data_IF_028545958726
#
_entry.id   IF_028545958726
#
_cell.length_a   1.000
_cell.length_b   1.000
_cell.length_c   1.000
_cell.angle_alpha   90.00
_cell.angle_beta   90.00
_cell.angle_gamma   90.00
#
_symmetry.space_group_name_H-M   'P 1'
#
loop_
_entity.id
_entity.type
_entity.pdbx_description
1 polymer ?
#
# COMPACT_ATOMS: atom_id res chain seq x y z
N UNK A 1 5.90 -0.44 -67.61
CA UNK A 1 5.58 0.95 -66.10
C UNK A 1 4.67 0.40 -65.22
N UNK A 2 6.02 -0.27 -64.26
CA UNK A 2 5.76 -1.10 -62.92
C UNK A 2 6.25 -0.27 -61.87
N UNK A 3 5.96 0.32 -60.63
CA UNK A 3 6.37 0.62 -59.43
C UNK A 3 5.22 1.28 -58.83
N UNK A 4 4.24 0.63 -57.75
CA UNK A 4 3.68 1.10 -56.49
C UNK A 4 4.45 0.89 -55.43
N UNK A 5 5.23 1.58 -54.76
CA UNK A 5 5.90 0.93 -53.22
C UNK A 5 5.08 0.71 -52.24
N UNK A 6 4.69 -0.38 -51.58
CA UNK A 6 4.12 -1.31 -50.84
C UNK A 6 4.77 -0.30 -49.28
N UNK A 7 3.19 -0.21 -48.59
CA UNK A 7 3.69 0.28 -46.68
C UNK A 7 3.75 -0.39 -46.59
N UNK A 8 4.90 -0.17 -45.43
CA UNK A 8 5.69 -0.59 -44.63
C UNK A 8 5.11 -0.85 -43.34
N UNK A 9 4.23 -1.97 -43.01
CA UNK A 9 3.48 -2.87 -41.53
C UNK A 9 4.08 -2.92 -40.56
N UNK A 10 4.18 -1.55 -39.49
CA UNK A 10 5.31 -1.88 -38.28
C UNK A 10 3.96 -2.63 -37.73
N UNK A 11 4.11 -4.25 -37.02
CA UNK A 11 3.19 -4.98 -36.30
C UNK A 11 3.95 -4.51 -35.24
N UNK A 12 3.37 -3.82 -33.91
CA UNK A 12 4.02 -4.47 -32.73
C UNK A 12 2.75 -5.45 -32.21
N UNK A 13 4.50 -6.61 -31.31
CA UNK A 13 3.78 -7.92 -31.30
C UNK A 13 3.28 -7.32 -29.45
N UNK A 14 1.73 -6.57 -29.38
CA UNK A 14 0.90 -7.21 -28.17
C UNK A 14 1.63 -8.43 -27.52
N UNK A 15 1.96 -8.79 -26.85
CA UNK A 15 2.02 -9.68 -26.31
C UNK A 15 0.48 -9.54 -24.71
N UNK A 16 -0.36 -11.17 -25.48
CA UNK A 16 -1.39 -11.12 -24.65
C UNK A 16 -1.10 -11.15 -23.64
N UNK A 17 -1.70 -10.56 -22.45
CA UNK A 17 -1.61 -11.03 -20.74
C UNK A 17 -2.82 -12.35 -20.31
N UNK A 18 -1.22 -13.16 -19.52
CA UNK A 18 -1.86 -14.39 -19.55
C UNK A 18 -3.15 -14.36 -18.55
N UNK A 19 -3.97 -15.29 -18.04
CA UNK A 19 -5.45 -14.90 -17.50
C UNK A 19 -5.05 -15.18 -16.34
N UNK A 20 -5.79 -14.27 -15.54
CA UNK A 20 -5.87 -13.69 -13.88
C UNK A 20 -6.45 -15.12 -13.26
N UNK A 21 -5.58 -15.93 -12.96
CA UNK A 21 -6.26 -17.19 -12.48
C UNK A 21 -6.30 -17.37 -10.85
N UNK A 22 -7.05 -17.72 -9.99
CA UNK A 22 -6.96 -18.06 -8.70
C UNK A 22 -6.26 -18.77 -7.87
N UNK A 23 -5.08 -18.83 -7.31
CA UNK A 23 -4.54 -20.08 -6.47
C UNK A 23 -5.34 -21.27 -6.39
N UNK A 24 -4.88 -22.42 -6.44
CA UNK A 24 -5.38 -23.49 -6.65
C UNK A 24 -5.55 -24.23 -5.08
N UNK A 25 -4.69 -23.62 -4.03
CA UNK A 25 -4.83 -23.97 -2.81
C UNK A 25 -6.54 -23.30 -2.47
N UNK A 26 -6.93 -21.98 -2.68
CA UNK A 26 -8.14 -21.46 -2.69
C UNK A 26 -7.51 -20.45 -1.44
N UNK A 27 -6.82 -19.64 -1.63
CA UNK A 27 -6.07 -18.69 -0.33
C UNK A 27 -6.36 -17.15 -0.67
N UNK A 28 -7.48 -17.08 -2.03
CA UNK A 28 -7.89 -15.90 -2.56
C UNK A 28 -6.78 -14.99 -2.87
N UNK A 29 -5.92 -15.08 -3.51
CA UNK A 29 -4.74 -14.71 -4.27
C UNK A 29 -4.25 -15.24 -5.62
N UNK A 30 -3.72 -14.72 -6.33
CA UNK A 30 -3.48 -14.80 -7.82
C UNK A 30 -2.80 -15.78 -8.34
N UNK A 31 -2.65 -17.03 -8.98
CA UNK A 31 -1.55 -17.75 -9.21
C UNK A 31 -0.89 -17.38 -10.57
N UNK A 32 0.15 -18.03 -10.90
CA UNK A 32 0.54 -17.88 -11.82
C UNK A 32 0.84 -19.14 -12.57
N UNK A 33 0.59 -19.38 -13.99
CA UNK A 33 1.09 -20.54 -14.97
C UNK A 33 2.11 -21.07 -14.39
N UNK A 34 3.62 -20.27 -14.89
CA UNK A 34 4.81 -20.62 -14.88
C UNK A 34 5.00 -21.31 -12.99
N UNK A 35 3.86 -21.07 -11.70
CA UNK A 35 4.41 -21.36 -10.60
C UNK A 35 2.86 -22.53 -10.60
N UNK A 36 2.15 -23.01 -11.63
CA UNK A 36 1.22 -23.97 -11.66
C UNK A 36 -0.55 -23.57 -10.99
N UNK A 37 -0.26 -22.56 -11.45
CA UNK A 37 -1.40 -20.97 -10.45
C UNK A 37 -1.29 -21.58 -8.85
N UNK A 38 -0.33 -21.37 -8.72
CA UNK A 38 -0.26 -21.07 -7.76
C UNK A 38 0.29 -19.78 -7.07
N UNK A 39 -0.25 -19.60 -5.71
CA UNK A 39 0.12 -18.28 -5.54
C UNK A 39 1.73 -18.10 -5.10
N UNK A 40 2.69 -16.83 -5.07
CA UNK A 40 4.13 -16.97 -4.23
C UNK A 40 4.11 -17.76 -3.21
N UNK A 41 2.91 -18.05 -2.15
CA UNK A 41 3.25 -18.25 -0.87
C UNK A 41 3.22 -19.94 -0.88
N UNK A 42 1.89 -20.42 -1.84
CA UNK A 42 1.66 -21.94 -1.92
C UNK A 42 2.27 -22.18 -2.68
N UNK A 43 3.29 -21.27 -3.44
CA UNK A 43 4.31 -22.47 -4.09
C UNK A 43 5.49 -22.68 -3.49
N UNK A 44 5.82 -21.74 -2.38
CA UNK A 44 7.00 -22.07 -1.90
C UNK A 44 6.72 -23.19 -0.60
N UNK A 45 5.35 -23.09 0.03
CA UNK A 45 5.18 -24.07 0.80
C UNK A 45 4.82 -25.26 -0.10
N UNK A 46 4.80 -25.69 -1.28
CA UNK A 46 4.93 -26.73 -2.17
C UNK A 46 6.11 -27.18 -2.45
N UNK A 47 7.37 -26.26 -2.76
CA UNK A 47 8.23 -26.79 -2.98
C UNK A 47 9.34 -27.13 -1.87
N UNK A 48 8.66 -26.68 -0.36
CA UNK A 48 9.26 -27.37 1.24
C UNK A 48 8.80 -28.62 1.35
N UNK A 49 7.47 -28.77 0.96
CA UNK A 49 6.77 -30.05 1.29
C UNK A 49 6.92 -30.98 -0.09
N UNK A 50 7.41 -30.58 -0.98
CA UNK A 50 8.39 -31.97 -2.08
C UNK A 50 7.51 -32.81 -2.78
N UNK A 51 6.17 -31.68 -3.09
CA UNK A 51 5.43 -32.33 -3.63
C UNK A 51 4.98 -31.62 -5.31
N UNK A 52 6.31 -32.07 -6.33
CA UNK A 52 6.04 -31.84 -7.29
C UNK A 52 6.00 -33.20 -8.52
N UNK A 53 5.60 -34.28 -8.17
CA UNK A 53 5.43 -35.54 -9.01
C UNK A 53 4.39 -35.35 -9.91
N UNK A 54 4.85 -35.10 -11.30
CA UNK A 54 4.28 -35.49 -12.64
C UNK A 54 2.96 -36.73 -12.20
N UNK A 55 1.69 -37.08 -12.20
CA UNK A 55 0.34 -37.63 -12.49
C UNK A 55 -0.65 -37.48 -12.40
N UNK A 56 -1.27 -37.58 -13.35
CA UNK A 56 -2.56 -37.66 -13.76
C UNK A 56 -3.53 -37.96 -12.83
N UNK A 57 -4.42 -37.51 -12.84
CA UNK A 57 -6.10 -37.53 -12.52
C UNK A 57 -7.08 -36.27 -13.06
N UNK A 58 -7.74 -36.32 -14.06
CA UNK A 58 -9.05 -36.29 -14.16
C UNK A 58 -10.10 -34.98 -13.32
N UNK A 59 -10.59 -34.48 -14.22
CA UNK A 59 -11.64 -33.22 -14.12
C UNK A 59 -12.91 -34.08 -13.31
N UNK A 60 -14.04 -33.65 -12.42
CA UNK A 60 -15.11 -33.30 -12.88
C UNK A 60 -15.58 -32.47 -13.33
N UNK A 61 -16.49 -31.96 -14.45
CA UNK A 61 -17.17 -31.03 -14.81
C UNK A 61 -18.53 -31.32 -13.54
N UNK A 62 -19.04 -29.99 -13.43
CA UNK A 62 -20.45 -29.73 -13.41
C UNK A 62 -20.49 -28.11 -13.18
N UNK A 63 -21.24 -27.54 -13.93
CA UNK A 63 -22.57 -26.52 -14.08
C UNK A 63 -22.34 -25.29 -12.82
N UNK A 64 -22.82 -24.47 -13.83
CA UNK A 64 -23.48 -22.77 -12.88
C UNK A 64 -24.61 -23.38 -11.49
N UNK A 65 -24.07 -22.34 -11.02
CA UNK A 65 -25.47 -21.34 -10.46
C UNK A 65 -24.78 -20.37 -9.66
N UNK A 66 -25.98 -19.00 -10.35
CA UNK A 66 -25.23 -17.56 -8.87
C UNK A 66 -25.57 -18.10 -7.94
N UNK A 67 -24.92 -17.64 -6.62
CA UNK A 67 -26.01 -16.13 -6.49
C UNK A 67 -25.41 -14.70 -6.00
N UNK A 68 -26.32 -13.31 -6.61
CA UNK A 68 -26.67 -12.24 -5.12
C UNK A 68 -24.76 -12.08 -4.89
N UNK A 69 -24.59 -11.07 -5.20
CA UNK A 69 -23.93 -9.92 -3.91
C UNK A 69 -24.79 -9.72 -2.70
N UNK A 70 -24.46 -10.48 -2.10
CA UNK A 70 -24.74 -10.34 -0.43
C UNK A 70 -22.83 -9.61 0.40
N UNK A 71 -23.02 -8.63 1.23
CA UNK A 71 -22.13 -8.14 1.54
C UNK A 71 -21.44 -9.40 3.04
N UNK A 72 -20.52 -9.83 2.68
CA UNK A 72 -20.10 -10.93 4.04
C UNK A 72 -18.82 -10.17 4.69
N UNK A 73 -19.99 -9.66 5.92
CA UNK A 73 -18.88 -8.84 7.43
C UNK A 73 -18.40 -10.00 7.09
N UNK A 74 -17.26 -10.17 7.39
CA UNK A 74 -16.06 -10.86 7.29
C UNK A 74 -14.88 -10.18 8.28
N UNK A 75 -15.60 -10.93 9.76
CA UNK A 75 -14.73 -9.85 11.02
C UNK A 75 -14.17 -11.20 10.83
N UNK A 76 -12.58 -10.96 10.20
CA UNK A 76 -11.48 -11.95 10.14
C UNK A 76 -11.26 -11.42 11.34
N UNK A 77 -11.19 -12.10 12.98
CA UNK A 77 -9.90 -11.69 13.30
C UNK A 77 -9.08 -13.22 13.07
N UNK A 78 -8.24 -12.71 12.73
CA UNK A 78 -7.01 -12.86 11.87
C UNK A 78 -5.35 -12.61 13.01
N UNK A 79 -5.76 -13.93 14.34
CA UNK A 79 -4.21 -13.56 14.83
C UNK A 79 -3.47 -14.11 14.00
N UNK A 80 -2.40 -12.77 13.60
CA UNK A 80 -1.17 -12.77 13.03
C UNK A 80 -0.27 -12.98 14.31
N UNK A 81 0.20 -14.25 14.33
CA UNK A 81 1.31 -14.66 15.48
C UNK A 81 2.53 -14.07 14.13
N UNK A 82 3.29 -12.69 15.53
CA UNK A 82 4.16 -12.11 15.17
C UNK A 82 5.70 -13.22 15.01
N UNK A 83 6.02 -13.55 13.84
CA UNK A 83 7.11 -13.92 13.88
C UNK A 83 7.66 -13.78 12.46
N UNK A 84 8.50 -12.59 12.97
CA UNK A 84 9.55 -12.20 12.04
C UNK A 84 11.07 -11.42 12.86
N UNK A 85 11.84 -12.05 12.54
CA UNK A 85 13.40 -11.62 13.33
C UNK A 85 14.15 -10.67 12.73
N UNK A 86 14.62 -9.64 13.67
CA UNK A 86 15.83 -9.03 13.36
C UNK A 86 15.51 -8.00 14.90
N UNK A 87 16.90 -8.28 15.32
CA UNK A 87 17.13 -7.41 16.96
C UNK A 87 17.09 -5.81 16.97
N UNK A 88 16.20 -5.19 16.61
CA UNK A 88 15.96 -4.20 17.43
C UNK A 88 14.86 -3.95 18.33
N UNK A 89 14.52 -3.27 19.33
CA UNK A 89 13.85 -2.99 20.04
C UNK A 89 12.98 -2.53 19.47
N UNK A 90 12.39 -3.05 18.52
CA UNK A 90 10.31 -2.34 17.84
C UNK A 90 9.25 -1.94 19.42
N UNK A 91 10.03 -0.67 19.62
CA UNK A 91 8.75 -0.01 20.25
C UNK A 91 7.79 0.10 19.93
N UNK A 92 6.56 -0.49 19.91
CA UNK A 92 5.38 -0.81 19.05
C UNK A 92 4.53 0.88 19.38
N UNK A 93 4.49 1.64 18.64
CA UNK A 93 3.81 2.75 18.23
C UNK A 93 2.47 2.86 18.72
N UNK A 94 2.25 3.51 19.66
CA UNK A 94 0.19 3.57 19.94
C UNK A 94 -0.39 5.19 20.06
N UNK A 95 -1.61 5.43 19.58
CA UNK A 95 -2.20 6.34 19.65
C UNK A 95 -1.90 6.63 20.90
N UNK A 96 -1.92 8.72 21.32
CA UNK A 96 -1.99 8.65 23.03
C UNK A 96 -3.15 8.95 23.20
N UNK A 97 -4.11 9.07 22.39
CA UNK A 97 -6.13 9.66 22.52
C UNK A 97 -6.84 8.26 22.50
N UNK A 98 -6.33 7.62 21.22
CA UNK A 98 -6.97 5.99 21.30
C UNK A 98 -6.34 5.17 21.65
N UNK A 99 -5.63 4.83 22.22
CA UNK A 99 -4.29 3.74 22.30
C UNK A 99 -4.54 2.74 21.24
N UNK A 100 -4.66 2.87 19.43
CA UNK A 100 -4.53 2.19 18.32
C UNK A 100 -3.07 2.27 18.29
N UNK A 101 -2.65 1.35 17.54
CA UNK A 101 -1.99 0.81 17.65
C UNK A 101 -0.99 1.79 15.61
N UNK A 102 -0.62 2.28 16.00
CA UNK A 102 -0.09 3.10 14.82
C UNK A 102 0.92 2.28 14.39
N UNK A 103 1.11 1.89 13.12
CA UNK A 103 2.53 1.07 12.42
C UNK A 103 3.58 2.14 11.86
N UNK A 104 4.30 1.75 11.29
CA UNK A 104 5.41 2.71 10.81
C UNK A 104 5.07 3.91 10.65
N UNK A 105 4.15 4.73 10.17
CA UNK A 105 3.49 5.57 10.29
C UNK A 105 2.71 6.33 11.04
N UNK A 106 3.45 6.40 12.46
CA UNK A 106 2.69 6.86 13.05
C UNK A 106 2.56 8.66 13.09
N UNK A 107 1.89 9.68 13.48
CA UNK A 107 2.26 11.26 12.86
C UNK A 107 2.88 11.90 14.30
N UNK A 108 3.39 12.06 14.43
CA UNK A 108 4.27 12.75 15.71
C UNK A 108 3.52 14.42 15.52
N UNK A 109 2.87 14.81 16.62
CA UNK A 109 2.56 16.49 16.84
C UNK A 109 3.50 16.97 17.48
N UNK A 110 3.48 18.30 17.59
CA UNK A 110 4.72 18.83 18.07
C UNK A 110 4.14 18.97 19.50
N UNK A 111 3.37 18.26 20.11
CA UNK A 111 3.00 18.24 21.86
C UNK A 111 4.19 17.00 21.97
N UNK A 112 5.05 16.38 21.28
CA UNK A 112 5.72 14.73 21.67
C UNK A 112 5.29 13.71 21.34
N UNK A 113 3.95 13.67 21.15
CA UNK A 113 3.05 12.11 21.03
C UNK A 113 2.46 11.81 19.95
N UNK A 114 2.67 10.58 19.47
CA UNK A 114 2.14 9.78 18.22
C UNK A 114 0.84 9.39 18.45
N UNK A 115 0.03 9.94 17.42
CA UNK A 115 -1.12 9.66 17.08
C UNK A 115 -1.65 9.02 15.52
N UNK A 116 -2.97 8.09 15.64
CA UNK A 116 -2.81 8.06 14.33
C UNK A 116 -3.80 8.66 13.47
N UNK A 117 -4.36 8.34 12.11
CA UNK A 117 -4.59 9.55 11.09
C UNK A 117 -6.02 10.08 11.84
N UNK A 118 -6.68 9.57 12.36
CA UNK A 118 -7.77 10.02 12.89
C UNK A 118 -7.52 11.37 13.94
N UNK A 119 -6.65 10.90 14.88
CA UNK A 119 -6.19 12.16 16.00
C UNK A 119 -4.81 12.84 15.87
N UNK A 120 -4.32 13.03 14.22
CA UNK A 120 -3.46 13.44 13.75
C UNK A 120 -3.35 15.59 14.52
N UNK A 121 -4.77 15.83 14.56
CA UNK A 121 -4.99 17.25 14.11
C UNK A 121 -5.00 17.54 15.72
N UNK A 122 -4.78 18.99 16.02
CA UNK A 122 -4.86 19.11 17.39
C UNK A 122 -6.15 19.18 18.37
N UNK A 123 -7.09 19.60 17.29
CA UNK A 123 -8.93 19.64 17.20
C UNK A 123 -9.14 18.21 18.27
N UNK A 124 -8.76 17.41 17.58
CA UNK A 124 -8.67 15.60 18.41
C UNK A 124 -7.70 15.17 19.48
N UNK A 125 -6.98 15.93 20.20
CA UNK A 125 -6.10 15.77 21.07
C UNK A 125 -6.13 17.03 22.33
N UNK A 126 -7.09 17.86 22.66
CA UNK A 126 -7.23 18.60 23.48
C UNK A 126 -5.30 18.71 24.42
N UNK A 127 -4.54 19.15 23.93
CA UNK A 127 -3.40 19.58 24.49
C UNK A 127 -3.30 21.22 23.71
N UNK A 128 -2.68 21.98 24.88
CA UNK A 128 -2.65 23.39 25.12
C UNK A 128 -1.05 23.99 24.33
N UNK A 129 -0.67 23.61 23.21
CA UNK A 129 0.19 24.09 22.23
C UNK A 129 -0.38 25.08 21.34
N UNK A 130 0.03 26.36 21.65
CA UNK A 130 -0.63 27.58 21.10
C UNK A 130 0.19 27.61 19.86
N UNK A 131 -0.08 27.02 18.74
CA UNK A 131 0.23 27.15 17.23
C UNK A 131 0.43 28.87 16.52
N UNK A 132 -0.31 29.77 17.16
CA UNK A 132 -0.70 30.80 17.27
C UNK A 132 0.07 32.34 17.08
N UNK A 133 0.83 31.84 18.64
CA UNK A 133 2.06 32.40 19.11
C UNK A 133 3.38 31.90 18.37
N UNK A 134 3.48 30.37 18.87
CA UNK A 134 4.82 29.73 17.70
C UNK A 134 4.97 30.23 16.18
N UNK A 135 3.61 30.15 15.64
CA UNK A 135 3.54 30.28 14.28
C UNK A 135 4.10 32.24 13.67
N UNK A 136 3.51 32.82 14.96
CA UNK A 136 4.23 34.25 14.97
C UNK A 136 5.70 34.55 15.06
N UNK A 137 6.18 33.53 16.03
CA UNK A 137 7.33 33.88 16.65
C UNK A 137 8.37 33.12 15.30
N UNK A 138 8.01 31.95 14.47
CA UNK A 138 8.86 31.82 13.61
C UNK A 138 8.77 32.60 12.33
N UNK A 139 7.78 33.11 11.75
CA UNK A 139 7.47 34.51 10.87
C UNK A 139 8.38 35.86 11.74
N UNK A 140 8.09 36.09 12.45
CA UNK A 140 9.29 36.99 13.24
C UNK A 140 10.78 37.02 12.97
N UNK A 141 11.05 35.84 13.50
CA UNK A 141 12.52 35.24 12.73
C UNK A 141 12.74 35.38 11.47
N UNK A 142 12.05 34.60 10.96
CA UNK A 142 12.14 34.58 9.05
C UNK A 142 11.48 35.56 8.36
N UNK A 143 10.82 36.84 8.54
CA UNK A 143 10.99 37.81 7.96
C UNK A 143 12.31 38.76 7.68
N UNK A 144 12.40 38.75 6.38
CA UNK A 144 13.44 39.92 5.82
C UNK A 144 13.06 41.27 5.94
N UNK A 145 14.27 41.97 6.98
CA UNK A 145 13.62 43.21 6.99
C UNK A 145 13.08 43.80 5.63
N UNK A 146 12.17 44.17 5.23
CA UNK A 146 11.63 45.60 4.21
C UNK A 146 11.88 46.54 4.44
N UNK A 147 13.33 46.90 3.76
CA UNK A 147 14.11 48.61 3.95
C UNK A 147 13.57 49.07 2.62
N UNK A 148 12.70 50.17 2.62
CA UNK A 148 12.01 50.93 1.47
C UNK A 148 13.98 51.33 1.04
N UNK A 149 14.43 51.79 -0.06
CA UNK A 149 15.41 52.67 0.01
C UNK A 149 14.88 54.06 0.16
N UNK A 150 16.11 54.86 0.81
CA UNK A 150 15.74 56.25 1.10
C UNK A 150 15.66 57.11 0.11
N UNK A 151 16.26 56.86 -1.50
CA UNK A 151 16.88 57.67 -2.09
C UNK A 151 15.35 57.81 -2.96
N UNK A 152 14.69 59.02 -2.93
CA UNK A 152 13.11 59.47 -3.90
C UNK A 152 13.53 59.21 -5.30
N UNK A 153 14.60 59.43 -6.11
CA UNK A 153 14.82 58.54 -7.62
C UNK A 153 15.92 57.97 -7.72
N UNK A 154 15.41 56.57 -7.78
CA UNK A 154 16.59 55.61 -8.24
C UNK A 154 16.07 55.17 -10.41
N UNK A 155 17.20 56.13 -10.95
CA UNK A 155 17.04 56.12 -12.20
C UNK A 155 17.48 54.84 -12.82
#
# INVERSE_FOLDING_TARGET
MDSSPESFKNTIFRRKAPPRTLCLHGCGFLGTEANGTLCSKCYKDSLLEGKLSADSVSLPAQTQDHPTVSPCNFLRKRKRNNDDDDGGVIVKKRCRSCSKRVGVMGFECRCGEIFCGAHRHPEAHAREFDFKSAGRLALMKQNPVCKADKLRDRV
#
